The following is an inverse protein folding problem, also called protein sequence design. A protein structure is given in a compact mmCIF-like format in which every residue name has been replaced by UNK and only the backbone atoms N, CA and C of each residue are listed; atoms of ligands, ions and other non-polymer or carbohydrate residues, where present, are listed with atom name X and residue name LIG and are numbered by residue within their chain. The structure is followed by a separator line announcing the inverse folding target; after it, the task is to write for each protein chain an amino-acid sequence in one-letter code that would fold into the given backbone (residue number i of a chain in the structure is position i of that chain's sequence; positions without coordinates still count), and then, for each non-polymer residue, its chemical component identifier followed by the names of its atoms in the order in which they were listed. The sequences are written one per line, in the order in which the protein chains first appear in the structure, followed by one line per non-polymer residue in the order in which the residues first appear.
data_IF_191336287747
#
_entry.id   IF_191336287747
#
_cell.length_a   1.000
_cell.length_b   1.000
_cell.length_c   1.000
_cell.angle_alpha   90.00
_cell.angle_beta   90.00
_cell.angle_gamma   90.00
#
_symmetry.space_group_name_H-M   'P 1'
#
loop_
_entity.id
_entity.type
_entity.pdbx_description
1 polymer ?
#
# COMPACT_ATOMS: atom_id res chain seq x y z
N UNK A 1 10.37 -18.72 -36.48
CA UNK A 1 11.34 -18.32 -35.53
C UNK A 1 11.24 -16.63 -34.58
N UNK A 2 10.86 -15.80 -36.12
CA UNK A 2 10.89 -14.37 -35.76
C UNK A 2 9.61 -14.51 -34.97
N UNK A 3 9.12 -14.79 -34.83
CA UNK A 3 7.53 -14.15 -34.05
C UNK A 3 7.79 -14.81 -32.48
N UNK A 4 8.28 -15.50 -32.39
CA UNK A 4 8.69 -15.94 -30.56
C UNK A 4 9.69 -15.04 -30.53
N UNK A 5 10.56 -14.29 -31.01
CA UNK A 5 11.60 -13.83 -30.53
C UNK A 5 11.12 -11.99 -30.49
N UNK A 6 9.85 -11.83 -31.22
CA UNK A 6 9.05 -10.54 -31.12
C UNK A 6 8.19 -10.61 -29.75
N UNK A 7 7.48 -11.67 -29.56
CA UNK A 7 6.91 -11.83 -28.46
C UNK A 7 7.62 -12.11 -27.21
N UNK A 8 8.83 -12.62 -26.73
CA UNK A 8 9.56 -12.14 -25.78
C UNK A 8 9.79 -11.12 -25.82
N UNK A 9 10.38 -10.22 -26.76
CA UNK A 9 10.76 -8.33 -26.43
C UNK A 9 9.97 -7.89 -26.00
N UNK A 10 8.26 -7.93 -26.69
CA UNK A 10 7.13 -7.74 -25.81
C UNK A 10 7.20 -7.63 -24.42
N UNK A 11 6.85 -8.74 -23.97
CA UNK A 11 6.96 -9.28 -23.03
C UNK A 11 7.75 -8.62 -21.50
N UNK A 12 8.80 -8.91 -22.26
CA UNK A 12 10.47 -7.70 -21.51
C UNK A 12 9.71 -6.26 -21.48
N UNK A 13 9.42 -5.85 -22.46
CA UNK A 13 8.89 -4.45 -22.66
C UNK A 13 7.97 -4.12 -21.39
N UNK A 14 7.09 -4.86 -21.56
CA UNK A 14 5.97 -4.52 -20.35
C UNK A 14 6.53 -5.11 -18.99
N UNK A 15 7.04 -6.27 -18.72
CA UNK A 15 7.67 -6.14 -17.37
C UNK A 15 8.72 -5.01 -17.33
N UNK A 16 8.79 -4.63 -17.42
CA UNK A 16 9.90 -3.27 -17.32
C UNK A 16 9.17 -2.27 -17.36
N UNK A 17 7.87 -2.13 -17.59
CA UNK A 17 7.13 -0.89 -17.73
C UNK A 17 6.61 -1.02 -16.63
N UNK A 18 6.46 -2.32 -16.10
CA UNK A 18 5.57 -2.34 -14.90
C UNK A 18 6.59 -2.32 -13.63
N UNK A 19 7.77 -2.68 -13.58
CA UNK A 19 9.00 -2.10 -12.49
C UNK A 19 9.23 -0.65 -12.52
N UNK A 20 9.07 -0.29 -13.81
CA UNK A 20 9.64 1.18 -13.75
C UNK A 20 8.54 2.54 -13.08
N UNK A 21 7.45 1.93 -13.14
CA UNK A 21 6.03 2.73 -12.48
C UNK A 21 6.32 2.13 -11.24
N UNK A 22 6.37 1.15 -10.65
CA UNK A 22 6.01 0.90 -8.90
C UNK A 22 6.04 1.79 -8.28
N UNK A 23 4.65 1.87 -7.02
CA UNK A 23 4.54 2.91 -6.22
C UNK A 23 4.74 2.13 -5.16
N UNK A 24 5.35 3.19 -4.25
CA UNK A 24 6.21 2.24 -2.73
C UNK A 24 5.26 3.20 -1.36
N UNK A 25 4.94 3.13 -0.99
CA UNK A 25 4.80 3.84 0.35
C UNK A 25 5.73 4.22 0.81
N UNK A 26 6.08 5.70 1.53
CA UNK A 26 7.04 6.23 2.45
C UNK A 26 6.84 5.79 3.71
N UNK A 27 7.53 5.24 4.19
CA UNK A 27 7.79 5.13 5.61
C UNK A 27 6.88 5.81 6.53
N UNK A 28 6.29 5.32 7.63
CA UNK A 28 5.27 5.53 8.60
C UNK A 28 6.25 6.81 9.44
N UNK A 29 5.60 8.30 9.22
CA UNK A 29 5.87 9.63 10.20
C UNK A 29 6.45 9.16 11.55
N UNK A 30 5.29 8.26 12.20
CA UNK A 30 5.15 7.51 13.22
C UNK A 30 5.09 6.02 13.32
N UNK A 31 6.20 5.48 13.43
CA UNK A 31 6.28 4.41 13.61
C UNK A 31 5.89 3.22 14.59
N UNK A 32 5.70 4.45 15.67
CA UNK A 32 5.67 3.64 17.33
C UNK A 32 4.02 3.03 17.31
N UNK A 33 4.21 2.11 17.61
CA UNK A 33 2.55 1.39 18.05
C UNK A 33 1.70 2.20 18.13
N UNK A 34 0.33 1.87 17.61
CA UNK A 34 -0.72 3.06 17.90
C UNK A 34 -1.22 2.89 19.97
N UNK A 35 -1.05 3.82 20.56
CA UNK A 35 -1.51 4.06 21.66
C UNK A 35 -3.03 4.27 21.70
N UNK A 36 -3.22 4.04 20.96
CA UNK A 36 -5.22 4.05 20.91
C UNK A 36 -5.58 3.24 20.79
N UNK A 37 -7.45 3.13 21.94
CA UNK A 37 -7.81 2.08 21.85
C UNK A 37 -8.65 1.46 20.24
N UNK A 38 -8.27 2.53 19.67
CA UNK A 38 -9.01 2.39 18.56
C UNK A 38 -7.84 3.10 16.97
N UNK A 39 -7.92 2.52 15.97
CA UNK A 39 -7.44 3.05 14.62
C UNK A 39 -8.52 3.99 13.49
N UNK A 40 -7.94 4.79 12.88
CA UNK A 40 -8.83 5.35 12.27
C UNK A 40 -8.52 5.09 10.31
N UNK A 41 -9.32 4.57 9.90
CA UNK A 41 -8.54 4.40 8.34
C UNK A 41 -9.52 5.67 7.39
N UNK A 42 -8.83 5.80 7.15
CA UNK A 42 -9.27 6.98 5.67
C UNK A 42 -8.96 6.39 4.33
N UNK A 43 -8.96 5.15 4.30
CA UNK A 43 -8.88 4.28 3.04
C UNK A 43 -8.97 3.17 3.37
N UNK A 44 -9.05 2.24 2.82
CA UNK A 44 -9.72 0.90 2.24
C UNK A 44 -9.38 0.10 1.19
N UNK A 45 -8.95 1.11 0.01
CA UNK A 45 -8.71 0.33 -1.40
C UNK A 45 -7.64 1.60 -1.64
N UNK A 46 -6.65 1.36 -2.54
CA UNK A 46 -5.74 2.14 -3.40
C UNK A 46 -7.41 3.10 -4.36
N UNK A 47 -8.00 2.86 -4.89
CA UNK A 47 -9.22 3.50 -5.11
C UNK A 47 -9.83 4.58 -4.58
N UNK A 48 -9.79 4.45 -3.25
CA UNK A 48 -10.13 5.72 -2.10
C UNK A 48 -9.07 6.76 -2.41
N UNK A 49 -8.11 6.92 -2.57
CA UNK A 49 -7.02 8.11 -2.80
C UNK A 49 -7.06 8.84 -4.16
N UNK A 50 -6.84 10.23 -4.21
CA UNK A 50 -6.46 11.08 -4.92
C UNK A 50 -5.41 10.20 -5.64
N UNK A 51 -5.57 10.70 -7.15
CA UNK A 51 -3.94 10.58 -8.26
C UNK A 51 -3.15 10.45 -7.35
N UNK A 52 -1.96 9.78 -8.06
CA UNK A 52 -0.84 9.54 -7.60
C UNK A 52 -0.52 9.43 -5.88
N UNK A 53 -1.59 9.41 -5.17
CA UNK A 53 -1.65 9.13 -3.89
C UNK A 53 -1.89 7.64 -3.81
N UNK A 54 -1.75 6.62 -2.61
CA UNK A 54 -1.51 5.48 -3.01
C UNK A 54 -1.98 5.21 -0.77
N UNK A 55 -3.04 3.67 -0.99
CA UNK A 55 -3.36 3.78 0.81
C UNK A 55 -2.28 3.01 1.21
N UNK A 56 -1.83 3.44 2.65
CA UNK A 56 -0.78 2.54 3.28
C UNK A 56 -1.08 2.56 4.54
N UNK A 57 -0.35 1.40 5.31
CA UNK A 57 -0.70 0.91 6.27
C UNK A 57 0.17 1.54 7.33
N UNK A 58 -0.10 2.45 8.35
CA UNK A 58 -0.04 2.89 9.18
C UNK A 58 -0.17 2.50 10.31
N UNK A 59 0.86 2.61 11.85
CA UNK A 59 0.33 1.59 13.21
C UNK A 59 -1.11 2.76 14.10
N UNK A 60 -1.62 3.48 13.28
CA UNK A 60 -2.86 4.10 13.51
C UNK A 60 -3.99 4.05 12.33
N UNK A 61 -3.96 3.18 11.69
CA UNK A 61 -4.53 2.86 10.82
C UNK A 61 -3.96 3.17 9.39
N UNK A 62 -4.94 3.01 8.46
CA UNK A 62 -4.58 3.14 6.65
C UNK A 62 -4.73 4.48 6.19
N UNK A 63 -3.91 5.68 5.53
CA UNK A 63 -3.85 6.57 5.42
C UNK A 63 -3.05 6.61 3.81
N UNK A 64 -3.61 7.18 2.90
CA UNK A 64 -2.99 7.55 1.41
C UNK A 64 -2.30 9.06 2.20
N UNK A 65 -1.04 7.92 0.87
CA UNK A 65 0.12 8.98 1.06
C UNK A 65 0.50 9.03 -0.42
N UNK A 66 1.48 10.04 -0.80
CA UNK A 66 1.70 10.44 -2.35
C UNK A 66 2.74 8.99 -2.31
N UNK A 67 2.67 8.32 -3.38
CA UNK A 67 3.23 7.27 -3.86
C UNK A 67 5.20 7.88 -4.28
N UNK A 68 6.08 6.80 -3.72
CA UNK A 68 7.48 7.04 -4.17
C UNK A 68 7.56 5.67 -5.42
N UNK A 69 8.47 6.20 -6.01
CA UNK A 69 9.26 5.88 -7.55
C UNK A 69 10.40 4.84 -7.03
N UNK A 70 10.94 4.76 -5.77
CA UNK A 70 11.55 4.26 -4.99
C UNK A 70 11.18 3.29 -4.30
N UNK A 71 12.01 2.07 -3.63
CA UNK A 71 11.32 0.95 -2.85
C UNK A 71 11.56 1.63 -1.30
N UNK A 72 10.48 1.14 -0.58
CA UNK A 72 10.87 1.48 0.87
C UNK A 72 10.35 1.04 1.94
N UNK A 73 10.52 1.25 3.21
CA UNK A 73 9.83 0.35 4.10
C UNK A 73 8.63 0.39 4.54
N UNK A 74 7.72 1.34 3.56
CA UNK A 74 6.37 1.60 3.88
C UNK A 74 5.63 0.59 3.33
N UNK A 75 4.56 0.09 3.60
CA UNK A 75 3.70 -0.66 3.43
C UNK A 75 2.28 -0.29 3.04
N UNK A 76 2.11 -0.65 1.38
CA UNK A 76 0.68 -0.42 0.82
C UNK A 76 -0.46 -1.41 1.24
N UNK A 77 -1.88 -1.05 1.44
CA UNK A 77 -2.61 -1.81 1.84
C UNK A 77 -3.54 -2.76 0.75
N UNK A 78 -3.48 -3.52 0.98
CA UNK A 78 -3.89 -4.66 -0.66
C UNK A 78 -5.05 -4.56 -0.66
N UNK A 79 -6.06 -4.50 -1.97
CA UNK A 79 -6.79 -4.47 -2.50
C UNK A 79 -7.89 -6.02 -1.96
N UNK A 80 -9.27 -5.74 -1.01
CA UNK A 80 -9.57 -7.01 -0.73
C UNK A 80 -9.55 -7.39 0.37
N UNK A 81 -8.44 -6.99 0.90
CA UNK A 81 -7.98 -6.98 2.47
C UNK A 81 -9.29 -6.39 3.47
N UNK A 82 -9.96 -7.48 4.40
CA UNK A 82 -10.81 -6.79 5.55
C UNK A 82 -10.37 -5.52 6.00
N UNK A 83 -11.09 -4.30 6.33
CA UNK A 83 -11.06 -3.09 6.13
C UNK A 83 -12.05 -2.51 6.45
N UNK A 84 -12.62 -1.72 7.52
CA UNK A 84 -13.62 -0.99 7.90
C UNK A 84 -13.19 0.86 7.65
N UNK A 85 -13.77 1.50 7.17
CA UNK A 85 -13.77 2.69 7.07
C UNK A 85 -13.72 3.52 8.15
N UNK A 86 -12.88 4.68 8.62
CA UNK A 86 -12.89 5.37 9.77
C UNK A 86 -12.65 4.65 10.97
N UNK A 87 -13.69 5.31 12.24
CA UNK A 87 -13.25 4.89 13.56
C UNK A 87 -13.11 3.17 13.70
N UNK A 88 -11.96 2.22 13.88
CA UNK A 88 -12.23 1.28 14.04
C UNK A 88 -11.93 0.58 15.62
N UNK A 89 -12.34 0.05 16.45
CA UNK A 89 -11.70 -0.48 18.08
C UNK A 89 -11.10 -1.42 17.83
N UNK A 90 -9.32 -1.27 18.46
CA UNK A 90 -8.76 -2.11 18.63
C UNK A 90 -9.43 -3.04 19.18
N UNK A 91 -9.12 -4.34 18.90
CA UNK A 91 -9.87 -5.70 19.09
C UNK A 91 -8.50 -6.10 20.69
N UNK A 92 -8.82 -6.74 21.75
CA UNK A 92 -7.70 -7.25 22.45
C UNK A 92 -6.48 -7.54 22.00
N UNK A 93 -6.48 -8.48 21.15
CA UNK A 93 -5.44 -9.15 20.75
C UNK A 93 -4.50 -8.19 20.29
N UNK A 94 -4.96 -7.38 18.77
CA UNK A 94 -4.78 -6.49 18.21
C UNK A 94 -3.50 -5.24 18.87
N UNK A 95 -3.93 -4.49 20.25
CA UNK A 95 -3.01 -4.44 21.26
C UNK A 95 -2.18 -5.31 21.62
N UNK A 96 -2.21 -6.09 21.98
CA UNK A 96 -1.12 -7.24 22.46
C UNK A 96 -0.12 -7.52 21.48
N UNK A 97 0.14 -7.49 20.67
CA UNK A 97 0.98 -8.03 19.24
C UNK A 97 1.58 -7.37 18.51
N UNK A 98 0.64 -5.81 18.65
CA UNK A 98 0.84 -4.62 17.74
C UNK A 98 2.13 -3.74 18.29
#
# INVERSE_FOLDING_TARGET
MMKIKIHIILIFLVCFAIVAFAKFCPPPLHPEPCKRDYKYNHCCSQGDCKSYDICCVEPCGNVCRRARDAETSGVAFRNGDECQFGKVKQGFWSSLFG
#
